data_IF_466351781808
#
_entry.id   IF_466351781808
#
_cell.length_a   1.000
_cell.length_b   1.000
_cell.length_c   1.000
_cell.angle_alpha   90.00
_cell.angle_beta   90.00
_cell.angle_gamma   90.00
#
_symmetry.space_group_name_H-M   'P 1'
#
loop_
_entity.id
_entity.type
_entity.pdbx_description
1 polymer ?
#
# COMPACT_ATOMS: atom_id res chain seq x y z
N UNK A 1 -58.74 5.86 38.90
CA UNK A 1 -60.21 5.92 37.42
C UNK A 1 -60.01 7.57 37.38
N UNK A 2 -59.45 8.16 35.81
CA UNK A 2 -60.10 9.51 35.84
C UNK A 2 -59.00 10.75 36.24
N UNK A 3 -58.06 10.93 35.26
CA UNK A 3 -57.92 12.37 35.40
C UNK A 3 -56.64 12.05 34.37
N UNK A 4 -56.58 12.95 33.46
CA UNK A 4 -57.42 14.80 33.11
C UNK A 4 -57.64 15.07 31.63
N UNK A 5 -57.96 15.77 31.50
CA UNK A 5 -58.81 16.38 29.83
C UNK A 5 -58.75 17.96 30.29
N UNK A 6 -58.24 18.76 29.64
CA UNK A 6 -58.31 20.18 28.95
C UNK A 6 -56.79 20.12 27.79
N UNK A 7 -57.43 20.45 26.22
CA UNK A 7 -58.51 21.24 25.70
C UNK A 7 -57.57 22.88 25.68
N UNK A 8 -56.91 23.09 24.58
CA UNK A 8 -56.79 24.70 23.94
C UNK A 8 -56.20 24.25 22.16
N UNK A 9 -56.96 24.27 21.48
CA UNK A 9 -57.30 25.51 20.37
C UNK A 9 -56.41 26.24 20.44
N UNK A 10 -55.89 26.70 18.93
CA UNK A 10 -56.61 26.24 17.68
C UNK A 10 -55.58 27.13 16.37
N UNK A 11 -56.43 26.72 15.48
CA UNK A 11 -55.66 27.37 14.01
C UNK A 11 -54.40 28.18 13.62
N UNK A 12 -53.80 28.09 12.82
CA UNK A 12 -53.74 29.23 11.55
C UNK A 12 -53.31 28.22 9.89
N UNK A 13 -54.19 28.09 9.75
CA UNK A 13 -54.10 27.93 8.02
C UNK A 13 -54.18 29.45 7.06
N UNK A 14 -52.96 29.46 5.56
CA UNK A 14 -53.22 30.26 4.67
C UNK A 14 -51.88 30.15 4.39
N UNK A 15 -51.50 29.21 2.53
CA UNK A 15 -52.24 28.71 1.88
C UNK A 15 -51.75 30.08 0.56
N UNK A 16 -51.41 29.75 -0.72
CA UNK A 16 -50.74 30.57 -1.57
C UNK A 16 -49.24 30.87 -2.36
N UNK A 17 -49.41 31.63 -3.55
CA UNK A 17 -49.01 30.17 -4.17
C UNK A 17 -47.94 30.32 -5.70
N UNK A 18 -48.21 29.97 -6.82
CA UNK A 18 -47.23 29.82 -7.66
C UNK A 18 -47.11 30.69 -8.78
N UNK A 19 -46.30 30.85 -10.09
CA UNK A 19 -46.32 31.32 -11.49
C UNK A 19 -44.70 31.82 -11.29
N UNK A 20 -44.03 32.27 -12.41
CA UNK A 20 -44.58 31.45 -13.58
C UNK A 20 -43.56 32.10 -14.96
N UNK A 21 -42.64 31.22 -15.57
CA UNK A 21 -42.01 31.57 -17.05
C UNK A 21 -40.99 32.92 -17.45
N UNK A 22 -40.06 32.39 -17.80
CA UNK A 22 -40.36 32.33 -19.48
C UNK A 22 -38.77 31.34 -20.07
N UNK A 23 -39.36 30.64 -21.02
CA UNK A 23 -38.74 30.17 -22.11
C UNK A 23 -38.55 30.68 -23.23
N UNK A 24 -37.06 30.55 -24.02
CA UNK A 24 -36.83 31.14 -24.94
C UNK A 24 -35.72 30.39 -25.66
N UNK A 25 -36.03 30.15 -26.77
CA UNK A 25 -35.80 29.34 -28.11
C UNK A 25 -34.89 29.17 -28.61
N UNK A 26 -34.29 27.56 -28.86
CA UNK A 26 -33.74 26.70 -30.08
C UNK A 26 -32.94 27.73 -30.89
N UNK A 27 -31.62 27.74 -31.22
CA UNK A 27 -31.46 27.71 -32.76
C UNK A 27 -30.26 26.47 -32.85
N UNK A 28 -30.72 25.66 -34.19
CA UNK A 28 -30.08 25.20 -34.95
C UNK A 28 -29.54 25.61 -36.10
N UNK A 29 -27.84 25.28 -36.42
CA UNK A 29 -27.35 26.07 -37.38
C UNK A 29 -26.19 24.99 -37.71
N UNK A 30 -26.20 24.52 -39.04
CA UNK A 30 -25.69 23.30 -39.74
C UNK A 30 -24.60 23.78 -40.46
N UNK A 31 -23.42 23.69 -40.71
CA UNK A 31 -22.83 23.29 -41.82
C UNK A 31 -21.30 22.39 -41.75
N UNK A 32 -21.21 21.27 -42.45
CA UNK A 32 -20.84 21.44 -43.98
C UNK A 32 -19.88 22.06 -44.18
N UNK A 33 -18.32 21.40 -44.08
CA UNK A 33 -17.28 20.84 -45.25
C UNK A 33 -16.71 21.86 -45.65
N UNK A 34 -15.41 22.21 -45.61
CA UNK A 34 -14.52 22.28 -46.58
C UNK A 34 -13.08 22.61 -46.24
N UNK A 35 -12.17 21.61 -46.78
CA UNK A 35 -11.01 21.91 -47.05
C UNK A 35 -9.90 23.02 -46.70
N UNK A 36 -9.16 23.25 -46.29
CA UNK A 36 -7.90 24.35 -46.52
C UNK A 36 -6.41 23.51 -46.78
N UNK A 37 -5.82 23.74 -47.78
CA UNK A 37 -4.44 23.60 -48.41
C UNK A 37 -4.36 25.29 -48.40
N UNK A 38 -2.64 25.43 -47.79
CA UNK A 38 -1.57 26.46 -48.40
C UNK A 38 -2.02 27.88 -47.65
N UNK A 39 -1.25 28.72 -46.99
CA UNK A 39 -0.06 28.76 -47.36
C UNK A 39 0.68 29.65 -46.38
N UNK A 40 1.78 29.70 -45.42
CA UNK A 40 2.95 30.47 -45.62
C UNK A 40 2.68 31.73 -44.36
N UNK A 41 3.95 31.65 -43.41
CA UNK A 41 5.17 32.33 -43.19
C UNK A 41 5.49 31.63 -42.19
N UNK A 42 7.02 31.97 -42.30
CA UNK A 42 8.27 31.44 -41.61
C UNK A 42 8.53 31.62 -39.97
N UNK A 43 9.32 31.26 -39.02
CA UNK A 43 10.22 31.71 -38.72
C UNK A 43 11.73 31.21 -38.64
N UNK A 44 12.00 32.46 -38.99
CA UNK A 44 14.00 32.84 -38.83
C UNK A 44 14.90 32.33 -37.88
N UNK A 45 15.95 31.65 -38.39
CA UNK A 45 17.41 31.34 -37.57
C UNK A 45 18.08 32.17 -37.01
N UNK A 46 18.45 31.74 -35.67
CA UNK A 46 20.04 31.55 -35.46
C UNK A 46 20.07 31.57 -33.92
N UNK A 47 21.43 30.69 -33.21
CA UNK A 47 22.40 30.36 -33.73
C UNK A 47 23.45 30.12 -32.03
N UNK A 48 24.18 29.45 -32.15
CA UNK A 48 24.99 28.67 -31.00
C UNK A 48 24.91 27.87 -30.39
N UNK A 49 25.66 26.56 -30.59
CA UNK A 49 27.15 26.34 -30.48
C UNK A 49 27.63 26.56 -29.52
N UNK A 50 28.49 25.70 -28.56
CA UNK A 50 29.00 24.35 -29.44
C UNK A 50 29.14 23.18 -27.75
N UNK A 51 29.61 22.55 -27.75
CA UNK A 51 29.57 21.30 -26.90
C UNK A 51 31.38 21.12 -27.30
N UNK A 52 32.38 21.29 -26.37
CA UNK A 52 33.67 21.57 -26.45
C UNK A 52 34.29 20.85 -25.47
N UNK A 53 34.26 19.43 -25.19
CA UNK A 53 35.56 18.32 -24.30
C UNK A 53 35.60 17.04 -25.21
N UNK A 54 36.51 17.06 -26.51
CA UNK A 54 37.33 16.43 -26.10
C UNK A 54 38.43 17.14 -27.14
N UNK A 55 39.63 17.18 -26.53
CA UNK A 55 40.31 17.84 -27.70
C UNK A 55 41.18 16.64 -28.81
N UNK A 56 40.89 17.21 -29.87
CA UNK A 56 42.17 16.72 -30.73
C UNK A 56 43.33 17.14 -30.61
N UNK A 57 44.11 16.30 -31.29
CA UNK A 57 45.24 16.65 -31.82
C UNK A 57 45.78 15.78 -33.23
N UNK A 58 45.15 15.93 -34.44
CA UNK A 58 46.14 15.05 -35.52
C UNK A 58 46.93 16.66 -36.45
N UNK A 59 47.80 16.89 -36.28
CA UNK A 59 48.52 17.52 -37.24
C UNK A 59 48.78 16.52 -38.71
N UNK A 60 48.18 17.64 -39.55
CA UNK A 60 47.81 17.77 -41.19
C UNK A 60 49.46 17.28 -41.64
N UNK A 61 49.61 17.13 -43.07
CA UNK A 61 50.54 17.07 -44.55
C UNK A 61 51.67 16.07 -44.26
N UNK A 62 51.71 15.83 -45.88
CA UNK A 62 52.77 15.08 -46.60
C UNK A 62 52.81 14.02 -46.55
N UNK A 63 52.43 13.49 -47.84
CA UNK A 63 52.92 12.24 -48.84
C UNK A 63 54.09 11.18 -48.01
N UNK A 64 53.53 9.66 -48.99
CA UNK A 64 54.45 8.90 -48.54
C UNK A 64 54.57 7.44 -48.09
N UNK A 65 54.23 6.59 -48.28
CA UNK A 65 54.43 5.53 -47.95
C UNK A 65 54.22 4.76 -46.68
N UNK A 66 53.22 3.39 -46.59
CA UNK A 66 52.78 2.67 -45.57
C UNK A 66 54.18 1.60 -45.56
N UNK A 67 55.64 1.31 -44.81
CA UNK A 67 56.14 0.21 -44.55
C UNK A 67 55.61 0.09 -43.19
N UNK A 68 54.88 -1.66 -43.52
CA UNK A 68 54.67 -2.95 -42.68
C UNK A 68 56.07 -2.86 -42.02
N UNK A 69 56.09 -2.92 -41.01
CA UNK A 69 56.48 -3.51 -39.66
C UNK A 69 57.72 -2.80 -38.86
N UNK A 70 56.80 -2.63 -37.73
CA UNK A 70 57.67 -3.17 -36.59
C UNK A 70 56.91 -3.75 -35.09
N UNK A 71 57.53 -4.38 -34.63
CA UNK A 71 57.14 -5.15 -33.50
C UNK A 71 57.28 -3.68 -32.27
N UNK A 72 56.37 -4.17 -31.15
CA UNK A 72 57.05 -4.02 -29.42
C UNK A 72 56.49 -3.11 -29.50
N UNK A 73 55.31 -3.12 -28.33
CA UNK A 73 54.96 -2.76 -26.49
C UNK A 73 53.64 -3.71 -26.41
N UNK A 74 53.99 -4.43 -25.89
CA UNK A 74 52.79 -5.25 -24.81
C UNK A 74 52.71 -4.24 -23.62
N UNK A 75 51.13 -3.20 -23.93
CA UNK A 75 50.84 -3.04 -22.85
C UNK A 75 49.77 -3.97 -22.83
N UNK A 76 50.05 -5.01 -21.69
CA UNK A 76 48.99 -5.61 -21.35
C UNK A 76 48.34 -4.75 -19.91
N UNK A 77 47.47 -4.19 -20.61
CA UNK A 77 46.43 -3.34 -19.34
C UNK A 77 45.83 -4.86 -18.87
N UNK A 78 46.18 -5.39 -18.03
CA UNK A 78 45.65 -6.11 -16.67
C UNK A 78 44.27 -5.19 -16.29
N UNK A 79 43.32 -5.72 -16.57
CA UNK A 79 41.98 -5.28 -16.19
C UNK A 79 41.91 -6.45 -15.25
N UNK A 80 42.85 -6.07 -13.77
CA UNK A 80 42.65 -6.84 -12.81
C UNK A 80 41.18 -5.98 -12.48
N UNK A 81 39.75 -6.64 -13.03
CA UNK A 81 38.92 -6.38 -12.46
C UNK A 81 38.51 -6.99 -11.05
N UNK A 82 38.81 -6.51 -10.54
CA UNK A 82 38.50 -7.35 -8.44
C UNK A 82 37.19 -7.11 -8.85
N UNK A 83 36.92 -8.58 -9.07
CA UNK A 83 35.72 -9.17 -9.38
C UNK A 83 35.35 -8.89 -7.75
N UNK A 84 35.31 -7.54 -6.98
CA UNK A 84 34.76 -7.91 -5.32
C UNK A 84 33.29 -8.74 -5.23
N UNK A 85 33.99 -9.28 -4.23
CA UNK A 85 32.78 -10.29 -4.15
C UNK A 85 31.63 -10.11 -3.95
N UNK A 86 30.76 -9.87 -5.18
CA UNK A 86 29.26 -9.69 -5.07
C UNK A 86 28.49 -11.00 -3.83
N UNK A 87 28.54 -10.95 -2.59
CA UNK A 87 28.43 -11.23 -1.53
C UNK A 87 26.50 -12.12 -2.11
N UNK A 88 26.76 -13.40 -2.48
CA UNK A 88 25.53 -13.76 -3.54
C UNK A 88 24.53 -13.83 -2.27
N UNK A 89 23.21 -13.05 -2.69
CA UNK A 89 22.31 -12.88 -1.44
C UNK A 89 21.79 -13.88 -1.12
N UNK A 90 21.79 -14.16 0.28
CA UNK A 90 21.58 -15.77 1.00
C UNK A 90 20.33 -15.13 0.85
N UNK A 91 19.53 -16.28 -0.10
CA UNK A 91 17.76 -16.76 -0.16
C UNK A 91 17.42 -16.55 0.83
N UNK A 92 16.32 -15.86 1.37
CA UNK A 92 15.63 -15.71 2.39
C UNK A 92 14.83 -17.12 2.63
N UNK A 93 15.03 -18.02 3.81
CA UNK A 93 14.20 -19.31 3.93
C UNK A 93 13.00 -18.95 3.82
N UNK A 94 11.74 -19.50 3.72
CA UNK A 94 10.98 -19.39 3.94
C UNK A 94 10.11 -19.85 5.35
N UNK A 95 9.29 -19.11 6.23
CA UNK A 95 8.90 -19.59 7.74
C UNK A 95 8.30 -20.89 7.50
N UNK A 96 8.40 -21.67 8.04
CA UNK A 96 8.02 -22.95 8.29
C UNK A 96 6.37 -23.08 8.64
N UNK A 97 5.69 -22.23 8.98
CA UNK A 97 4.67 -22.29 9.63
C UNK A 97 3.67 -21.04 8.82
N UNK A 98 4.14 -20.71 7.03
CA UNK A 98 2.98 -20.66 6.97
C UNK A 98 2.43 -18.83 7.32
N UNK A 99 3.43 -18.21 7.48
CA UNK A 99 3.31 -16.93 8.15
C UNK A 99 3.73 -16.16 6.81
N UNK A 100 2.37 -15.06 6.70
CA UNK A 100 2.70 -14.33 5.14
C UNK A 100 2.95 -13.02 6.26
N UNK A 101 2.38 -12.38 7.24
CA UNK A 101 2.66 -10.89 7.32
C UNK A 101 2.17 -10.85 8.98
N UNK A 102 3.23 -10.04 9.98
CA UNK A 102 3.32 -10.15 11.16
C UNK A 102 3.38 -8.46 11.56
N UNK A 103 1.98 -8.17 12.16
CA UNK A 103 1.87 -7.06 12.90
C UNK A 103 3.15 -6.62 14.48
N UNK A 104 4.02 -6.24 13.93
CA UNK A 104 4.83 -5.81 14.92
C UNK A 104 4.88 -4.64 15.66
N UNK A 105 4.07 -3.66 15.36
CA UNK A 105 3.33 -2.41 15.56
C UNK A 105 2.29 -2.49 16.86
N UNK A 106 1.20 -3.38 16.63
CA UNK A 106 0.45 -3.62 17.12
C UNK A 106 1.19 -4.40 18.25
N UNK A 107 1.56 -5.20 19.04
CA UNK A 107 2.43 -6.09 20.16
C UNK A 107 3.03 -5.04 20.77
N UNK A 108 4.07 -3.56 20.18
CA UNK A 108 4.57 -2.75 21.33
C UNK A 108 3.43 -1.66 21.38
N UNK A 109 2.15 -1.37 20.67
CA UNK A 109 1.24 -0.13 20.54
C UNK A 109 0.20 -0.51 21.88
N UNK A 110 0.22 -1.97 21.61
CA UNK A 110 -1.25 -2.44 22.84
C UNK A 110 -0.90 -3.67 23.41
N UNK A 111 -1.96 -3.89 24.84
CA UNK A 111 -2.02 -4.83 25.04
C UNK A 111 -2.81 -5.50 24.49
N UNK A 112 -2.80 -7.12 24.12
CA UNK A 112 -3.77 -7.56 23.61
C UNK A 112 -4.07 -8.41 25.09
N UNK A 113 -5.82 -8.74 24.73
CA UNK A 113 -6.49 -8.99 26.13
C UNK A 113 -7.16 -10.27 25.76
N UNK A 114 -7.53 -10.61 24.48
CA UNK A 114 -8.02 -11.59 23.95
C UNK A 114 -8.20 -11.53 22.27
N UNK A 115 -7.80 -12.88 22.00
CA UNK A 115 -7.36 -13.38 20.40
C UNK A 115 -8.24 -13.71 19.80
N UNK A 116 -8.15 -13.60 18.57
CA UNK A 116 -9.98 -14.25 17.48
C UNK A 116 -9.16 -14.72 16.30
N UNK A 117 -9.86 -15.53 15.85
CA UNK A 117 -9.26 -16.11 14.40
C UNK A 117 -10.75 -15.89 13.22
N UNK A 118 -9.90 -14.95 12.36
CA UNK A 118 -11.17 -14.31 11.18
C UNK A 118 -11.05 -15.16 9.98
N UNK A 119 -12.25 -15.44 9.03
CA UNK A 119 -11.30 -15.60 7.43
C UNK A 119 -11.87 -14.22 7.27
N UNK A 120 -10.80 -14.01 6.03
CA UNK A 120 -10.80 -12.61 5.06
C UNK A 120 -11.47 -13.36 3.79
N UNK A 121 -12.38 -12.68 2.96
CA UNK A 121 -12.88 -12.04 1.94
C UNK A 121 -11.74 -11.32 0.80
N UNK A 122 -11.38 -12.32 -0.20
CA UNK A 122 -10.45 -11.85 -0.75
C UNK A 122 -10.71 -12.23 -2.65
N UNK A 123 -10.04 -10.50 -2.88
CA UNK A 123 -10.44 -11.43 -4.20
C UNK A 123 -9.11 -12.30 -5.24
N UNK A 124 -9.38 -12.76 -6.20
CA UNK A 124 -8.38 -13.86 -6.68
C UNK A 124 -6.84 -12.95 -6.46
N UNK A 125 -6.89 -11.64 -7.66
CA UNK A 125 -5.45 -11.02 -7.93
C UNK A 125 -5.06 -10.88 -6.67
N UNK A 126 -5.96 -10.32 -5.30
CA UNK A 126 -5.35 -10.13 -3.90
C UNK A 126 -4.53 -11.55 -3.31
N UNK A 127 -5.24 -12.67 -3.32
CA UNK A 127 -4.42 -13.51 -3.06
C UNK A 127 -2.95 -13.66 -3.57
N UNK A 128 -2.98 -13.55 -4.87
CA UNK A 128 -1.46 -13.98 -5.43
C UNK A 128 -0.79 -12.88 -5.48
N UNK A 129 -1.41 -11.48 -4.78
CA UNK A 129 -0.31 -10.21 -4.37
C UNK A 129 0.21 -10.98 -3.01
N UNK A 130 -0.63 -11.46 -2.79
CA UNK A 130 0.01 -11.86 -1.25
C UNK A 130 0.96 -13.00 -0.94
N UNK A 131 0.92 -13.94 -1.79
CA UNK A 131 1.45 -15.08 -2.08
C UNK A 131 3.00 -14.17 -2.29
N UNK A 132 2.98 -13.32 -2.82
CA UNK A 132 4.47 -12.53 -3.40
C UNK A 132 4.92 -11.26 -2.30
N UNK A 133 3.83 -11.55 -1.09
CA UNK A 133 4.37 -11.25 0.00
C UNK A 133 3.83 -9.25 0.02
N UNK A 134 3.18 -9.19 -0.48
CA UNK A 134 2.76 -7.46 -0.70
C UNK A 134 1.74 -7.11 0.65
N UNK A 135 1.67 -8.05 1.35
CA UNK A 135 0.47 -7.23 2.56
C UNK A 135 1.00 -6.67 3.54
N UNK A 136 0.46 -5.53 3.90
CA UNK A 136 1.02 -4.79 5.08
C UNK A 136 -0.62 -4.93 5.90
N UNK A 137 -0.01 -5.07 7.42
CA UNK A 137 -1.10 -4.99 8.61
C UNK A 137 -1.12 -3.68 9.21
N UNK A 138 0.11 -2.78 9.42
CA UNK A 138 0.39 -2.00 10.43
C UNK A 138 -0.55 -0.94 10.91
N UNK A 139 -1.40 -0.40 9.83
CA UNK A 139 -1.96 0.90 9.95
C UNK A 139 -3.42 0.34 10.06
N UNK A 140 -3.72 -1.25 10.07
CA UNK A 140 -5.09 -1.58 9.40
C UNK A 140 -6.03 -2.09 10.88
N UNK A 141 -7.22 -1.42 11.26
CA UNK A 141 -8.17 -2.23 11.99
C UNK A 141 -9.42 -2.67 11.88
N UNK A 142 -10.24 -3.41 12.55
CA UNK A 142 -11.69 -3.94 12.57
C UNK A 142 -12.39 -2.93 12.65
N UNK A 143 -13.58 -3.11 11.93
CA UNK A 143 -14.51 -2.41 12.29
C UNK A 143 -15.91 -3.63 12.09
N UNK A 144 -16.72 -3.76 13.72
CA UNK A 144 -17.81 -4.11 13.55
C UNK A 144 -18.90 -3.18 13.09
N UNK A 145 -20.01 -3.85 12.48
CA UNK A 145 -20.66 -3.11 12.33
C UNK A 145 -21.47 -2.97 13.74
N UNK A 146 -22.92 -1.87 13.49
CA UNK A 146 -23.43 -1.61 14.48
C UNK A 146 -24.41 -2.49 15.47
N UNK A 147 -25.04 -3.69 14.36
CA UNK A 147 -25.85 -4.66 14.64
C UNK A 147 -25.35 -6.16 15.23
N UNK A 148 -23.91 -5.70 14.86
CA UNK A 148 -22.66 -7.19 15.92
C UNK A 148 -22.82 -8.65 14.68
N UNK A 149 -23.28 -8.08 13.39
CA UNK A 149 -23.81 -9.31 12.39
C UNK A 149 -22.17 -9.38 11.86
N UNK A 150 -21.31 -8.52 10.82
CA UNK A 150 -20.46 -8.39 10.50
C UNK A 150 -19.32 -7.53 10.61
N UNK A 151 -18.03 -7.94 10.36
CA UNK A 151 -16.87 -7.41 10.32
C UNK A 151 -16.61 -6.92 9.35
N UNK A 152 -15.54 -6.23 9.75
CA UNK A 152 -14.28 -5.68 8.25
C UNK A 152 -13.03 -5.38 8.70
N UNK A 153 -12.51 -5.54 7.83
CA UNK A 153 -11.24 -5.21 7.64
C UNK A 153 -10.74 -3.80 6.66
N UNK A 154 -10.25 -2.58 7.69
CA UNK A 154 -9.99 -1.81 7.24
C UNK A 154 -8.60 -1.21 6.93
N UNK A 155 -8.21 -0.17 5.93
CA UNK A 155 -7.19 0.11 5.44
C UNK A 155 -5.73 -0.64 5.63
N UNK A 156 -6.42 -2.03 5.86
CA UNK A 156 -5.29 -3.19 5.46
C UNK A 156 -4.56 -2.73 3.56
N UNK A 157 -3.09 -2.56 3.47
CA UNK A 157 -2.71 -2.61 2.45
C UNK A 157 -2.35 -3.87 2.05
N UNK A 158 -2.57 -4.31 0.28
CA UNK A 158 -2.32 -4.78 -0.36
C UNK A 158 -1.86 -4.69 -1.77
N UNK A 159 -0.11 -4.84 -1.76
CA UNK A 159 -0.16 -4.13 -2.98
C UNK A 159 -0.43 -4.99 -4.50
N UNK A 160 -1.01 -4.22 -5.43
CA UNK A 160 -0.86 -4.61 -6.82
C UNK A 160 -0.48 -5.59 -7.51
N UNK A 161 -0.86 -6.71 -7.78
CA UNK A 161 -0.02 -7.91 -8.85
C UNK A 161 0.35 -7.15 -9.97
N UNK A 162 1.60 -7.74 -10.16
CA UNK A 162 2.43 -7.09 -11.20
C UNK A 162 1.98 -7.80 -12.58
N UNK A 163 1.70 -8.76 -12.79
CA UNK A 163 1.58 -9.76 -14.12
C UNK A 163 0.15 -9.65 -14.05
N UNK A 164 -0.73 -9.27 -13.57
CA UNK A 164 -2.33 -8.72 -14.13
C UNK A 164 -2.46 -7.43 -14.43
N UNK A 165 -3.19 -7.78 -15.67
CA UNK A 165 -3.77 -6.86 -16.49
C UNK A 165 -4.60 -5.88 -15.71
N UNK A 166 -4.33 -4.08 -16.53
CA UNK A 166 -5.14 -3.40 -15.46
C UNK A 166 -6.38 -3.32 -15.04
N UNK A 167 -6.98 -3.81 -15.86
CA UNK A 167 -8.69 -4.48 -15.77
C UNK A 167 -9.17 -5.15 -14.70
N UNK A 168 -7.94 -5.85 -14.44
CA UNK A 168 -8.66 -7.00 -13.17
C UNK A 168 -8.06 -6.79 -11.68
N UNK A 169 -7.08 -5.48 -11.72
CA UNK A 169 -6.61 -4.86 -10.67
C UNK A 169 -7.82 -4.45 -9.40
N UNK A 170 -6.94 -4.95 -8.07
CA UNK A 170 -8.01 -4.31 -7.00
C UNK A 170 -7.42 -3.20 -6.53
N UNK A 171 -8.61 -2.26 -5.81
CA UNK A 171 -7.85 -1.09 -5.10
C UNK A 171 -7.08 -1.86 -3.52
N UNK A 172 -6.26 -0.94 -3.49
CA UNK A 172 -5.03 -1.91 -2.39
C UNK A 172 -5.64 -1.64 -0.71
N UNK A 173 -6.37 -0.23 -0.66
CA UNK A 173 -7.03 -0.05 0.84
C UNK A 173 -8.76 -0.63 0.70
N UNK A 174 -9.28 -1.28 -0.32
CA UNK A 174 -10.38 -1.75 0.02
C UNK A 174 -10.87 -2.31 1.30
N UNK A 175 -12.15 -2.00 1.41
CA UNK A 175 -12.43 -2.67 2.82
C UNK A 175 -12.57 -3.97 2.61
N UNK A 176 -12.63 -4.91 3.50
CA UNK A 176 -12.56 -6.25 3.56
C UNK A 176 -13.12 -7.23 4.29
N UNK A 177 -14.67 -7.64 4.11
CA UNK A 177 -15.61 -8.40 4.99
C UNK A 177 -14.44 -9.52 5.33
N UNK A 178 -14.69 -10.04 6.98
CA UNK A 178 -14.58 -10.21 7.81
C UNK A 178 -15.72 -11.81 7.87
N UNK A 179 -15.15 -13.29 8.02
CA UNK A 179 -15.82 -14.20 8.11
C UNK A 179 -15.39 -14.56 9.98
N UNK A 180 -16.52 -14.22 10.80
CA UNK A 180 -16.07 -14.81 12.14
C UNK A 180 -17.89 -15.01 12.76
N UNK A 181 -17.82 -15.79 13.69
CA UNK A 181 -19.26 -16.16 14.09
C UNK A 181 -19.99 -15.27 15.10
N UNK A 182 -21.42 -15.15 15.08
CA UNK A 182 -22.43 -14.29 14.96
C UNK A 182 -22.13 -13.70 16.99
N UNK A 183 -22.04 -14.70 17.49
CA UNK A 183 -21.64 -14.37 18.86
C UNK A 183 -20.50 -13.74 19.07
N UNK A 184 -19.24 -13.85 18.65
CA UNK A 184 -17.52 -14.01 18.70
C UNK A 184 -18.06 -11.89 18.64
N UNK A 185 -18.63 -11.86 17.61
CA UNK A 185 -18.81 -10.48 16.85
C UNK A 185 -19.37 -9.25 17.92
N UNK A 186 -20.92 -9.92 18.07
CA UNK A 186 -21.82 -9.22 19.55
C UNK A 186 -20.44 -8.95 20.29
N UNK A 187 -19.89 -10.18 21.28
CA UNK A 187 -18.68 -10.43 22.42
C UNK A 187 -18.15 -8.96 22.15
N UNK A 188 -17.12 -8.78 20.73
CA UNK A 188 -16.23 -8.07 20.59
C UNK A 188 -16.92 -6.48 20.55
N UNK A 189 -18.39 -6.82 19.97
CA UNK A 189 -18.23 -5.17 19.61
C UNK A 189 -18.83 -4.25 20.98
N UNK A 190 -19.38 -5.40 21.63
CA UNK A 190 -19.94 -4.56 23.71
C UNK A 190 -18.54 -4.33 24.43
N UNK A 191 -17.31 -4.71 24.06
CA UNK A 191 -16.16 -4.63 23.99
C UNK A 191 -15.57 -3.26 23.87
N UNK A 192 -15.54 -3.40 22.63
CA UNK A 192 -15.44 -2.10 21.91
C UNK A 192 -16.00 -0.85 22.31
N UNK A 193 -17.14 -1.32 22.96
CA UNK A 193 -17.88 0.01 22.66
C UNK A 193 -17.33 0.33 24.44
N UNK A 194 -17.39 -0.19 25.32
CA UNK A 194 -16.21 0.12 26.74
C UNK A 194 -14.72 0.95 25.93
N UNK A 195 -14.87 2.30 26.69
CA UNK A 195 -13.36 3.22 26.29
C UNK A 195 -12.30 2.88 26.37
N UNK A 196 -11.34 3.10 25.32
CA UNK A 196 -10.14 2.85 25.42
C UNK A 196 -9.74 1.45 24.78
N UNK A 197 -10.71 0.40 24.17
CA UNK A 197 -10.93 -0.82 23.84
C UNK A 197 -10.98 -0.69 21.93
N UNK A 198 -10.00 -1.22 21.41
CA UNK A 198 -9.96 -1.71 19.99
C UNK A 198 -9.51 -2.99 18.99
N UNK A 199 -9.86 -3.21 17.90
CA UNK A 199 -9.77 -4.30 17.34
C UNK A 199 -8.30 -4.35 16.47
N UNK A 200 -7.44 -4.74 16.53
CA UNK A 200 -6.13 -5.01 15.61
C UNK A 200 -5.89 -6.16 15.00
N UNK A 201 -5.47 -6.75 13.82
CA UNK A 201 -4.76 -7.41 13.29
C UNK A 201 -3.43 -7.77 13.96
N UNK A 202 -2.95 -9.19 14.32
CA UNK A 202 -2.01 -9.36 15.15
C UNK A 202 -1.09 -10.01 13.90
N UNK A 203 -1.35 -11.17 12.59
CA UNK A 203 -1.11 -11.65 11.91
C UNK A 203 -2.00 -12.42 10.89
N UNK A 204 -1.52 -12.31 9.66
CA UNK A 204 -2.08 -13.11 8.58
C UNK A 204 -0.79 -14.22 8.31
N UNK A 205 -1.72 -15.76 8.52
CA UNK A 205 -1.30 -16.50 7.92
C UNK A 205 -1.49 -17.89 6.79
N UNK A 206 -1.38 -18.67 6.39
CA UNK A 206 -2.00 -19.54 5.24
C UNK A 206 -2.22 -20.71 6.69
N UNK A 207 -3.26 -21.50 6.52
CA UNK A 207 -3.81 -22.94 7.66
C UNK A 207 -3.21 -24.05 6.15
N UNK A 208 -3.38 -25.49 7.16
CA UNK A 208 -3.17 -26.24 5.95
C UNK A 208 -4.19 -26.47 4.92
N UNK A 209 -4.97 -26.14 4.80
CA UNK A 209 -6.39 -25.93 3.40
C UNK A 209 -6.00 -24.48 2.33
N UNK A 210 -4.95 -23.91 3.27
CA UNK A 210 -4.26 -22.94 1.68
C UNK A 210 -4.76 -21.97 1.91
N UNK A 211 -5.94 -21.69 2.87
CA UNK A 211 -6.56 -20.71 2.69
C UNK A 211 -5.95 -19.47 4.16
N UNK A 212 -6.42 -18.09 3.49
CA UNK A 212 -5.40 -17.06 4.55
C UNK A 212 -6.99 -16.95 5.61
N UNK A 213 -6.13 -16.93 6.85
CA UNK A 213 -6.99 -16.46 8.15
C UNK A 213 -5.56 -15.21 8.71
N UNK A 214 -6.98 -14.25 9.50
CA UNK A 214 -5.94 -13.03 10.05
C UNK A 214 -6.47 -13.67 11.75
N UNK A 215 -5.32 -13.64 12.76
CA UNK A 215 -5.44 -13.49 14.02
C UNK A 215 -5.84 -12.34 14.73
N UNK A 216 -6.78 -11.84 14.77
CA UNK A 216 -7.21 -10.78 15.45
C UNK A 216 -6.40 -10.60 17.33
N UNK A 217 -6.71 -9.06 17.57
CA UNK A 217 -6.70 -8.77 19.09
C UNK A 217 -7.61 -7.74 19.13
N UNK A 218 -8.68 -8.13 20.30
CA UNK A 218 -9.24 -7.24 21.20
C UNK A 218 -8.14 -6.60 22.44
N UNK A 219 -7.90 -5.29 22.18
CA UNK A 219 -6.40 -4.93 22.51
C UNK A 219 -7.07 -3.50 23.20
N UNK A 220 -6.01 -3.16 23.96
CA UNK A 220 -5.76 -1.83 25.29
C UNK A 220 -5.13 -1.03 24.65
N UNK A 221 -4.73 0.30 24.48
CA UNK A 221 -3.55 1.16 24.13
C UNK A 221 -2.50 0.86 25.56
N UNK A 222 -1.19 0.77 25.38
CA UNK A 222 -0.20 0.59 26.16
C UNK A 222 0.27 2.04 26.58
N UNK A 223 0.13 2.65 27.49
CA UNK A 223 0.60 3.92 28.21
C UNK A 223 2.44 3.78 28.22
N UNK A 224 2.79 4.84 28.12
CA UNK A 224 4.42 5.73 28.17
C UNK A 224 5.11 4.42 28.70
N UNK A 225 4.97 4.07 30.52
CA UNK A 225 5.83 3.74 31.47
C UNK A 225 6.06 2.22 30.75
N UNK A 226 4.40 1.68 30.00
CA UNK A 226 4.69 0.03 29.80
C UNK A 226 5.47 -0.05 28.50
N UNK A 227 5.12 1.07 27.62
CA UNK A 227 5.90 0.91 26.15
C UNK A 227 7.75 0.90 26.77
N UNK A 228 7.98 1.54 27.57
CA UNK A 228 9.22 1.75 28.06
C UNK A 228 9.99 0.33 28.76
N UNK A 229 9.26 -0.27 29.49
CA UNK A 229 9.27 -1.99 30.10
C UNK A 229 9.26 -2.92 28.74
N UNK A 230 8.95 -2.66 27.71
CA UNK A 230 8.67 -3.82 26.58
C UNK A 230 10.05 -3.48 25.96
N UNK A 231 10.65 -2.14 25.95
CA UNK A 231 11.57 -1.70 25.45
C UNK A 231 13.00 -2.67 25.99
N UNK A 232 12.84 -2.34 27.28
CA UNK A 232 13.82 -2.96 28.14
C UNK A 232 13.91 -4.53 28.51
N UNK A 233 12.84 -5.25 28.51
CA UNK A 233 12.46 -6.49 28.29
C UNK A 233 13.25 -7.17 26.72
N UNK A 234 12.59 -6.21 25.56
CA UNK A 234 13.17 -6.65 24.03
C UNK A 234 14.92 -6.23 23.87
N UNK A 235 15.01 -5.42 25.25
CA UNK A 235 16.73 -5.21 24.83
C UNK A 235 17.48 -6.48 26.01
N UNK A 236 17.41 -6.17 26.38
CA UNK A 236 17.26 -7.46 27.53
C UNK A 236 17.54 -9.09 27.06
N UNK A 237 16.56 -9.45 26.27
CA UNK A 237 16.50 -10.75 25.70
C UNK A 237 17.13 -10.66 24.54
N UNK A 238 17.74 -9.57 23.64
CA UNK A 238 18.92 -9.10 22.20
C UNK A 238 19.83 -9.63 23.01
N UNK A 239 20.14 -9.30 24.21
CA UNK A 239 21.38 -9.26 24.90
C UNK A 239 21.66 -11.10 25.21
N UNK A 240 20.68 -11.44 25.91
CA UNK A 240 20.63 -12.76 26.29
C UNK A 240 21.10 -13.73 24.89
N UNK A 241 20.14 -13.53 23.99
CA UNK A 241 20.47 -13.72 23.20
C UNK A 241 22.07 -13.77 21.92
N UNK A 242 22.69 -12.96 22.38
CA UNK A 242 23.69 -12.76 21.60
C UNK A 242 24.52 -13.17 23.02
N UNK A 243 24.42 -13.40 24.04
CA UNK A 243 25.81 -13.97 24.42
C UNK A 243 25.58 -15.28 24.67
N UNK A 244 24.35 -16.02 24.29
CA UNK A 244 23.85 -17.70 24.33
C UNK A 244 24.86 -17.83 22.65
N UNK A 245 24.79 -17.36 21.61
CA UNK A 245 25.30 -17.71 20.53
C UNK A 245 26.79 -17.33 20.86
N UNK A 246 27.60 -16.61 20.96
CA UNK A 246 28.61 -16.41 21.30
C UNK A 246 29.38 -17.62 21.90
N UNK A 247 28.70 -18.05 23.03
CA UNK A 247 29.11 -19.20 23.62
C UNK A 247 28.87 -20.66 23.00
N UNK A 248 28.23 -20.83 21.61
CA UNK A 248 28.07 -21.81 20.96
C UNK A 248 28.96 -22.08 19.91
N UNK A 249 30.22 -21.61 20.34
CA UNK A 249 31.35 -21.72 18.94
C UNK A 249 31.89 -22.99 20.14
#
# INVERSE_FOLDING_TARGET
MRRWTIFFSASVLMLHPALSFLSVTTTTTKASNHSWRSSIAEPSTANLSVNNSLRRMMITTSSDTIPSSFLSSSFSFSSSRTRLYAKSGTKKKKPKDGTICVNRRARFQYEIIETLQAGISLKGTEVKSIRDGKMNLQDSFVKIDKNGRSASLMNCHIGKHTMSGAYFQHDERRIRPLLIHKSEARKWLQRTEQAGMTIVPLKAYFNEDNRIKLQLGLARGKNMRDKRATIQERDAKRESSRIIKNFRI
#
